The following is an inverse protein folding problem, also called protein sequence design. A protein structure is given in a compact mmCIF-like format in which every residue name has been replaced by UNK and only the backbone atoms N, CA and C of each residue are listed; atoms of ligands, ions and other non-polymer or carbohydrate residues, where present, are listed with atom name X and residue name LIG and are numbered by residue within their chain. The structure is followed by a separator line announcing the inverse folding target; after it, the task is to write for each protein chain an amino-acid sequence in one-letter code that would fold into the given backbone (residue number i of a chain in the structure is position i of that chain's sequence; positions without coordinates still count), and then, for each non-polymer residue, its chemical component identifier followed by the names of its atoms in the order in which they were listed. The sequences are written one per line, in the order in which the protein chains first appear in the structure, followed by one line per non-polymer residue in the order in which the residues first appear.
data_IF_878415494090
#
_entry.id   IF_878415494090
#
_cell.length_a   1.000
_cell.length_b   1.000
_cell.length_c   1.000
_cell.angle_alpha   90.00
_cell.angle_beta   90.00
_cell.angle_gamma   90.00
#
_symmetry.space_group_name_H-M   'P 1'
#
loop_
_entity.id
_entity.type
_entity.pdbx_description
1 polymer ?
#
# COMPACT_ATOMS: atom_id res chain seq x y z
N UNK A 1 -7.75 -2.54 8.87
CA UNK A 1 -8.98 -2.74 9.81
C UNK A 1 -9.91 -3.74 8.63
N UNK A 2 -9.69 -5.44 8.95
CA UNK A 2 -10.15 -6.54 8.24
C UNK A 2 -11.51 -6.55 8.65
N UNK A 3 -12.45 -6.20 7.43
CA UNK A 3 -14.33 -6.31 7.55
C UNK A 3 -14.56 -7.99 7.37
N UNK A 4 -15.00 -8.55 8.08
CA UNK A 4 -15.83 -9.69 8.20
C UNK A 4 -15.83 -10.74 7.33
N UNK A 5 -15.68 -12.09 7.89
CA UNK A 5 -15.22 -13.22 6.97
C UNK A 5 -16.51 -14.00 7.79
N UNK A 6 -17.20 -14.55 7.04
CA UNK A 6 -18.72 -15.34 7.52
C UNK A 6 -18.04 -16.84 6.89
N UNK A 7 -18.14 -17.73 8.28
CA UNK A 7 -17.66 -19.42 7.91
C UNK A 7 -18.68 -20.04 8.09
N UNK A 8 -20.04 -20.26 7.13
CA UNK A 8 -20.48 -21.29 6.69
C UNK A 8 -20.10 -23.09 7.18
N UNK A 9 -20.31 -23.93 7.89
CA UNK A 9 -19.87 -24.73 7.80
C UNK A 9 -19.42 -25.59 6.90
N UNK A 10 -18.12 -25.98 7.26
CA UNK A 10 -17.19 -26.18 5.68
C UNK A 10 -17.27 -27.54 5.00
N UNK A 11 -18.47 -28.38 5.79
CA UNK A 11 -18.93 -29.28 4.94
C UNK A 11 -20.12 -29.37 4.18
N UNK A 12 -20.51 -30.05 3.44
CA UNK A 12 -22.18 -30.30 3.24
C UNK A 12 -22.66 -31.23 4.29
N UNK A 13 -23.82 -31.27 4.68
CA UNK A 13 -23.82 -32.45 5.48
C UNK A 13 -23.60 -33.63 5.26
N UNK A 14 -23.13 -34.61 6.06
CA UNK A 14 -22.88 -36.07 5.37
C UNK A 14 -21.46 -36.10 4.77
N UNK A 15 -20.55 -35.60 4.88
CA UNK A 15 -19.51 -35.38 4.51
C UNK A 15 -18.41 -35.62 4.86
N UNK A 16 -17.46 -36.34 5.01
CA UNK A 16 -16.31 -36.31 5.57
C UNK A 16 -14.98 -36.18 5.19
N UNK A 17 -14.01 -35.29 5.90
CA UNK A 17 -12.95 -35.45 5.46
C UNK A 17 -11.74 -36.62 5.54
N UNK A 18 -11.01 -37.37 4.24
CA UNK A 18 -10.15 -38.24 4.84
C UNK A 18 -9.60 -38.04 5.39
N UNK A 19 -8.05 -38.81 6.30
CA UNK A 19 -7.11 -38.15 6.83
C UNK A 19 -6.32 -37.73 6.45
N UNK A 20 -5.35 -36.66 7.23
CA UNK A 20 -4.17 -36.42 6.44
C UNK A 20 -4.35 -34.43 6.58
N UNK A 21 -3.83 -34.00 6.15
CA UNK A 21 -3.60 -32.66 6.15
C UNK A 21 -4.33 -32.06 5.35
N UNK A 22 -5.57 -30.92 5.59
CA UNK A 22 -6.48 -30.66 4.62
C UNK A 22 -6.74 -28.63 4.73
N UNK A 23 -6.40 -28.16 3.71
CA UNK A 23 -6.73 -26.89 3.52
C UNK A 23 -8.23 -27.06 3.50
N UNK A 24 -8.88 -26.44 3.93
CA UNK A 24 -10.33 -26.30 4.91
C UNK A 24 -10.80 -25.00 4.07
N UNK A 25 -10.15 -24.27 4.60
CA UNK A 25 -10.53 -22.70 3.98
C UNK A 25 -9.70 -21.91 3.52
N UNK A 26 -9.41 -20.78 2.13
CA UNK A 26 -8.84 -20.23 1.56
C UNK A 26 -9.33 -18.74 2.02
N UNK A 27 -8.48 -17.92 2.87
CA UNK A 27 -8.96 -16.38 3.24
C UNK A 27 -8.24 -15.43 2.39
N UNK A 28 -8.70 -14.71 1.58
CA UNK A 28 -8.11 -13.67 0.52
C UNK A 28 -8.14 -12.66 1.37
N UNK A 29 -7.50 -12.24 1.66
CA UNK A 29 -7.48 -10.61 2.38
C UNK A 29 -7.23 -9.13 1.16
N UNK A 30 -7.76 -8.43 1.18
CA UNK A 30 -7.50 -6.60 0.30
C UNK A 30 -6.78 -6.27 1.13
N UNK A 31 -5.14 -5.60 0.94
CA UNK A 31 -4.41 -4.86 1.94
C UNK A 31 -4.13 -3.38 1.30
N UNK A 32 -4.12 -2.73 1.95
CA UNK A 32 -3.81 -1.30 1.52
C UNK A 32 -2.63 -0.90 2.14
N UNK A 33 -1.56 0.04 1.50
CA UNK A 33 -0.88 0.50 1.75
C UNK A 33 -0.62 1.41 2.73
N UNK A 34 -0.59 0.75 4.42
CA UNK A 34 -0.54 1.58 5.77
C UNK A 34 0.97 1.79 5.64
N UNK A 35 1.40 2.93 6.15
CA UNK A 35 2.45 3.61 6.59
C UNK A 35 3.16 3.34 7.72
N UNK A 36 2.26 2.55 8.40
CA UNK A 36 2.68 1.33 9.87
C UNK A 36 1.64 0.10 9.51
N UNK A 37 2.06 -0.76 9.52
CA UNK A 37 1.51 -2.44 9.42
C UNK A 37 1.96 -3.08 10.64
N UNK A 38 0.80 -3.60 11.02
CA UNK A 38 0.71 -4.55 12.65
C UNK A 38 0.50 -5.58 12.02
N UNK A 39 0.59 -7.04 12.49
CA UNK A 39 0.32 -8.63 12.36
C UNK A 39 -1.18 -8.38 13.23
N UNK A 40 -1.88 -8.83 12.71
CA UNK A 40 -3.45 -9.25 12.51
C UNK A 40 -3.66 -10.33 13.53
N UNK A 41 -4.07 -10.80 14.60
CA UNK A 41 -4.14 -12.10 14.94
C UNK A 41 -5.26 -12.82 14.22
N UNK A 42 -5.36 -14.20 13.11
CA UNK A 42 -6.18 -14.59 13.33
C UNK A 42 -6.65 -16.10 14.67
N UNK A 43 -7.61 -15.67 15.74
CA UNK A 43 -7.88 -16.47 16.79
C UNK A 43 -9.05 -17.82 16.21
N UNK A 44 -9.39 -18.71 16.92
CA UNK A 44 -10.37 -19.17 17.09
C UNK A 44 -10.88 -18.98 17.96
N UNK A 45 -12.50 -18.65 17.81
CA UNK A 45 -13.67 -18.38 19.01
C UNK A 45 -14.21 -18.97 19.18
N UNK A 46 -14.87 -19.22 20.59
CA UNK A 46 -16.23 -20.21 21.23
C UNK A 46 -17.24 -19.68 21.04
N UNK A 47 -17.49 -18.62 20.38
CA UNK A 47 -19.40 -17.97 19.89
C UNK A 47 -19.28 -17.69 18.55
N UNK A 48 -20.86 -17.99 18.19
CA UNK A 48 -21.53 -18.61 19.16
C UNK A 48 -21.95 -19.97 19.39
N UNK A 49 -21.00 -20.56 18.70
CA UNK A 49 -21.01 -22.02 18.93
C UNK A 49 -19.21 -22.33 19.69
N UNK A 50 -19.21 -23.22 20.69
CA UNK A 50 -18.08 -24.03 21.12
C UNK A 50 -17.18 -24.85 20.11
N UNK A 51 -15.56 -24.72 19.56
CA UNK A 51 -14.82 -25.56 18.59
C UNK A 51 -15.39 -26.85 18.56
N UNK A 52 -15.43 -27.97 17.71
CA UNK A 52 -16.06 -29.01 17.58
C UNK A 52 -15.25 -29.74 16.75
N UNK A 53 -14.61 -30.93 17.29
CA UNK A 53 -14.15 -32.01 15.83
C UNK A 53 -15.36 -33.46 16.47
N UNK A 54 -16.03 -34.13 15.74
CA UNK A 54 -16.68 -35.16 15.30
C UNK A 54 -16.30 -35.68 14.35
N UNK A 55 -16.80 -37.39 14.62
CA UNK A 55 -16.82 -37.99 13.69
C UNK A 55 -17.93 -38.53 13.19
N UNK A 56 -18.22 -39.74 11.75
CA UNK A 56 -19.38 -39.94 11.40
C UNK A 56 -20.51 -40.33 11.97
N UNK A 57 -20.34 -40.83 13.03
CA UNK A 57 -21.13 -41.14 14.49
C UNK A 57 -21.34 -40.20 15.09
N UNK A 58 -21.17 -38.84 15.05
CA UNK A 58 -21.48 -37.71 15.86
C UNK A 58 -20.51 -37.97 17.73
N UNK A 59 -19.17 -39.05 17.88
CA UNK A 59 -18.89 -38.78 18.60
C UNK A 59 -17.85 -37.62 18.07
N UNK A 60 -17.24 -36.68 19.72
CA UNK A 60 -16.13 -36.07 20.13
C UNK A 60 -15.24 -36.76 19.61
N UNK A 61 -13.75 -35.81 18.71
CA UNK A 61 -12.81 -36.37 18.23
C UNK A 61 -11.59 -35.19 19.06
N UNK A 62 -10.80 -35.93 19.44
CA UNK A 62 -9.67 -34.61 20.38
C UNK A 62 -8.56 -33.95 18.81
N UNK A 63 -9.07 -32.93 19.13
CA UNK A 63 -8.40 -31.79 18.01
C UNK A 63 -7.67 -30.66 18.80
N UNK A 64 -6.24 -30.42 18.77
CA UNK A 64 -5.89 -29.24 18.95
C UNK A 64 -6.00 -28.39 17.90
N UNK A 65 -5.89 -27.01 18.50
CA UNK A 65 -6.35 -25.28 17.89
C UNK A 65 -4.90 -24.24 17.83
N UNK A 66 -4.87 -24.03 16.72
CA UNK A 66 -3.82 -23.03 17.00
C UNK A 66 -3.97 -22.05 16.31
N UNK A 67 -3.86 -20.55 17.29
CA UNK A 67 -3.90 -19.75 16.62
C UNK A 67 -3.05 -19.15 15.79
N UNK A 68 -3.00 -18.28 14.65
CA UNK A 68 -2.53 -17.78 13.75
C UNK A 68 -2.34 -16.03 13.30
N UNK A 69 -1.46 -15.48 13.03
CA UNK A 69 -1.56 -13.84 12.44
C UNK A 69 -1.19 -13.43 10.68
N UNK A 70 -1.76 -12.63 10.47
CA UNK A 70 -1.80 -12.20 9.03
C UNK A 70 -0.49 -10.97 9.52
N UNK A 71 0.73 -11.12 9.23
CA UNK A 71 1.61 -10.71 9.74
C UNK A 71 2.49 -9.60 8.25
N UNK A 72 2.38 -8.30 8.18
CA UNK A 72 2.62 -7.52 6.62
C UNK A 72 4.21 -7.05 6.95
N UNK A 73 4.82 -7.98 5.87
CA UNK A 73 6.17 -7.43 6.10
C UNK A 73 6.94 -5.92 5.47
N UNK A 74 7.59 -5.54 6.49
CA UNK A 74 8.21 -4.25 6.19
C UNK A 74 9.45 -3.98 7.18
N UNK A 75 10.32 -3.01 6.60
CA UNK A 75 11.65 -2.54 7.55
C UNK A 75 12.90 -3.57 6.83
N UNK A 76 13.79 -3.85 7.24
CA UNK A 76 14.72 -4.61 6.76
C UNK A 76 14.87 -6.11 7.47
N UNK A 77 15.72 -6.73 6.37
CA UNK A 77 15.75 -7.98 7.43
C UNK A 77 16.90 -7.68 8.96
N UNK A 78 16.78 -8.61 9.62
CA UNK A 78 17.31 -8.19 10.92
C UNK A 78 17.83 -6.98 11.66
N UNK A 79 16.73 -5.94 11.43
CA UNK A 79 16.24 -5.05 11.92
C UNK A 79 15.10 -5.36 13.13
N UNK A 80 15.82 -5.43 14.07
CA UNK A 80 14.88 -5.89 15.52
C UNK A 80 15.24 -5.10 16.11
N UNK A 81 16.36 -3.65 16.02
CA UNK A 81 16.68 -2.85 16.98
C UNK A 81 16.71 -1.67 16.72
N UNK A 82 15.86 -0.19 17.34
CA UNK A 82 14.95 -0.30 18.25
C UNK A 82 14.10 -1.27 18.40
N UNK A 83 13.36 -2.43 19.49
CA UNK A 83 12.04 -2.54 19.93
C UNK A 83 10.82 -2.17 19.65
N UNK A 84 9.73 -2.33 18.73
CA UNK A 84 9.45 -3.54 17.99
C UNK A 84 9.32 -3.48 16.70
N UNK A 85 10.03 -2.17 16.14
CA UNK A 85 9.98 -1.55 14.47
C UNK A 85 10.65 -1.23 13.95
N UNK A 86 11.98 -1.86 14.53
CA UNK A 86 13.47 -1.38 13.71
C UNK A 86 13.27 0.01 13.71
N UNK A 87 14.46 0.23 13.20
CA UNK A 87 14.93 1.82 12.56
C UNK A 87 15.88 2.22 10.74
N UNK A 88 15.28 0.80 10.75
CA UNK A 88 16.16 0.73 9.23
C UNK A 88 17.43 0.90 9.22
N UNK A 89 18.51 0.73 10.05
CA UNK A 89 19.53 0.41 10.26
C UNK A 89 20.26 -1.24 11.07
N UNK A 90 21.05 -1.49 10.27
CA UNK A 90 21.46 -2.74 10.47
C UNK A 90 23.09 -2.51 11.07
N UNK A 91 22.78 -2.94 12.77
CA UNK A 91 23.94 -2.68 13.61
C UNK A 91 24.37 -3.43 14.52
N UNK A 92 25.53 -3.31 15.19
CA UNK A 92 25.97 -4.99 16.50
C UNK A 92 24.74 -5.04 17.20
N UNK A 93 23.58 -3.69 17.39
CA UNK A 93 22.67 -3.99 18.64
C UNK A 93 21.84 -4.89 18.10
N UNK A 94 21.68 -4.63 16.15
CA UNK A 94 20.51 -5.76 15.99
C UNK A 94 20.75 -6.98 16.02
N UNK A 95 22.51 -7.78 15.89
CA UNK A 95 22.40 -8.58 15.89
C UNK A 95 22.85 -9.07 17.39
N UNK A 96 22.78 -8.44 18.46
CA UNK A 96 22.77 -8.58 20.02
C UNK A 96 21.55 -9.15 19.96
N UNK A 97 20.51 -8.31 19.58
CA UNK A 97 19.11 -8.92 20.00
C UNK A 97 18.64 -10.04 18.94
N UNK A 98 19.02 -10.35 17.80
CA UNK A 98 18.75 -11.39 16.69
C UNK A 98 19.20 -12.77 17.83
N UNK A 99 20.81 -12.73 18.74
CA UNK A 99 21.17 -13.58 19.64
C UNK A 99 20.11 -13.90 20.86
N UNK A 100 19.57 -12.66 21.45
CA UNK A 100 18.91 -13.15 22.54
C UNK A 100 17.94 -13.99 21.96
N UNK A 101 16.75 -13.75 21.18
CA UNK A 101 15.77 -14.56 20.32
C UNK A 101 16.64 -16.06 20.24
N UNK A 102 17.13 -15.92 19.21
CA UNK A 102 17.86 -17.37 19.41
C UNK A 102 18.38 -18.23 20.78
N UNK A 103 18.50 -18.04 21.18
CA UNK A 103 18.82 -18.28 22.75
C UNK A 103 17.51 -18.52 23.65
N UNK A 104 16.62 -17.72 22.65
CA UNK A 104 15.11 -17.62 24.04
C UNK A 104 15.19 -16.95 25.49
N UNK A 105 16.07 -16.10 25.18
CA UNK A 105 15.90 -15.09 26.30
C UNK A 105 15.27 -13.90 26.21
N UNK A 106 14.96 -13.44 25.02
CA UNK A 106 14.10 -12.47 24.48
C UNK A 106 12.89 -13.17 23.51
N UNK A 107 11.71 -12.70 23.57
CA UNK A 107 10.89 -13.12 22.57
C UNK A 107 9.69 -12.40 21.67
N UNK A 108 10.12 -12.55 20.20
CA UNK A 108 9.90 -11.69 19.17
C UNK A 108 8.08 -10.97 20.01
N UNK A 109 7.55 -10.08 19.38
CA UNK A 109 6.68 -9.60 20.13
C UNK A 109 5.44 -9.79 18.48
N UNK A 110 4.55 -10.75 18.87
CA UNK A 110 3.67 -11.38 17.58
C UNK A 110 2.67 -10.04 17.32
N UNK A 111 2.61 -9.07 17.68
CA UNK A 111 1.62 -8.01 17.22
C UNK A 111 2.34 -7.02 16.00
N UNK A 112 3.96 -7.43 15.59
CA UNK A 112 4.42 -6.80 15.17
C UNK A 112 4.99 -7.74 14.42
N UNK A 113 6.41 -7.48 13.21
CA UNK A 113 7.20 -8.15 12.28
C UNK A 113 8.20 -8.82 13.04
N UNK A 114 8.48 -8.23 13.93
CA UNK A 114 9.71 -8.64 14.44
C UNK A 114 9.98 -9.83 14.32
N UNK A 115 9.03 -11.36 14.25
CA UNK A 115 9.71 -12.40 14.42
C UNK A 115 9.87 -12.87 12.74
N UNK A 116 9.63 -12.25 11.89
CA UNK A 116 9.83 -12.12 10.26
C UNK A 116 11.05 -11.52 10.05
N UNK A 117 11.06 -10.19 10.52
CA UNK A 117 12.67 -9.72 10.35
C UNK A 117 13.84 -10.56 11.41
N UNK A 118 13.69 -10.90 12.31
CA UNK A 118 14.81 -11.47 13.11
C UNK A 118 15.07 -13.23 12.75
N UNK A 119 13.75 -13.61 11.64
CA UNK A 119 14.59 -14.92 10.82
C UNK A 119 14.62 -14.36 9.57
N UNK A 120 15.84 -14.26 9.25
CA UNK A 120 16.90 -13.83 8.11
C UNK A 120 17.44 -14.87 7.56
N UNK A 121 17.53 -16.43 8.45
CA UNK A 121 18.53 -17.08 7.89
C UNK A 121 17.53 -18.39 6.75
N UNK A 122 17.79 -19.51 6.10
CA UNK A 122 18.75 -18.77 5.51
C UNK A 122 18.54 -17.30 4.49
N UNK A 123 19.73 -16.94 4.02
CA UNK A 123 19.72 -15.86 2.95
C UNK A 123 19.41 -15.87 2.20
N UNK A 124 18.77 -17.31 1.02
CA UNK A 124 18.43 -17.47 0.22
C UNK A 124 16.85 -17.27 0.11
N UNK A 125 16.42 -18.02 1.15
CA UNK A 125 14.70 -18.06 1.38
C UNK A 125 14.28 -16.62 2.14
N UNK A 126 15.65 -15.85 3.11
CA UNK A 126 14.83 -14.62 3.55
C UNK A 126 14.19 -15.33 5.20
N UNK A 127 15.33 -16.11 5.76
CA UNK A 127 13.92 -16.87 6.74
C UNK A 127 13.92 -19.16 6.53
N UNK A 128 13.48 -19.57 7.42
CA UNK A 128 12.89 -20.77 7.72
C UNK A 128 11.83 -21.24 8.72
N UNK A 129 11.08 -20.00 8.98
CA UNK A 129 10.19 -20.02 9.95
C UNK A 129 10.36 -20.35 11.39
N UNK A 130 12.35 -20.30 11.65
CA UNK A 130 13.00 -20.52 13.05
C UNK A 130 13.73 -19.58 13.47
N UNK A 131 13.57 -19.12 14.22
CA UNK A 131 14.74 -18.17 14.80
C UNK A 131 15.84 -18.84 15.45
N UNK A 132 17.34 -19.08 14.80
CA UNK A 132 17.87 -19.74 15.36
C UNK A 132 19.25 -19.30 14.95
N UNK A 133 20.71 -20.10 15.74
CA UNK A 133 22.13 -19.51 15.47
C UNK A 133 22.50 -19.41 14.33
N UNK A 134 22.06 -19.38 13.33
CA UNK A 134 21.79 -19.51 11.50
C UNK A 134 21.40 -18.15 11.42
N UNK A 135 20.57 -17.33 11.84
CA UNK A 135 19.69 -16.08 11.98
C UNK A 135 20.39 -15.26 12.77
N UNK A 136 21.33 -15.47 14.08
CA UNK A 136 22.55 -14.97 14.78
C UNK A 136 23.45 -14.51 13.81
N UNK A 137 23.75 -15.80 13.18
CA UNK A 137 25.09 -15.20 12.28
C UNK A 137 24.59 -14.39 11.53
N UNK A 138 23.89 -14.45 10.69
CA UNK A 138 22.86 -13.64 9.56
C UNK A 138 23.03 -12.11 9.71
N UNK A 139 22.33 -12.11 10.99
CA UNK A 139 22.24 -10.91 11.58
C UNK A 139 23.90 -9.89 11.48
N UNK A 140 25.08 -11.23 11.82
CA UNK A 140 26.23 -10.66 12.21
C UNK A 140 26.63 -10.22 10.74
N UNK A 141 26.67 -10.76 10.17
CA UNK A 141 26.99 -10.31 8.86
C UNK A 141 26.40 -9.11 8.13
N UNK A 142 24.86 -9.05 8.54
CA UNK A 142 24.41 -7.56 7.95
C UNK A 142 25.11 -6.39 8.91
N UNK A 143 25.17 -6.63 10.32
CA UNK A 143 25.65 -5.62 11.25
C UNK A 143 27.36 -5.36 10.72
N UNK A 144 27.91 -5.79 10.08
CA UNK A 144 29.45 -5.74 9.29
C UNK A 144 29.37 -5.20 7.67
N UNK A 145 27.87 -5.20 7.28
CA UNK A 145 27.54 -5.50 5.90
C UNK A 145 28.09 -6.28 4.97
N UNK A 146 28.78 -7.64 5.28
CA UNK A 146 29.03 -8.03 4.62
C UNK A 146 28.05 -8.78 3.61
N UNK A 147 26.89 -8.51 3.99
CA UNK A 147 25.50 -8.61 3.48
C UNK A 147 25.01 -7.66 3.22
N UNK A 148 23.66 -6.84 2.20
CA UNK A 148 23.10 -6.17 1.45
C UNK A 148 21.63 -6.59 2.42
N UNK A 149 21.67 -5.93 3.61
CA UNK A 149 19.88 -5.88 4.25
C UNK A 149 19.37 -5.34 2.90
N UNK A 150 18.74 -6.82 2.01
CA UNK A 150 17.31 -6.21 1.44
C UNK A 150 16.47 -6.21 1.83
N UNK A 151 14.70 -5.34 1.32
CA UNK A 151 14.06 -5.46 1.94
C UNK A 151 13.09 -6.95 1.71
N UNK A 152 12.47 -7.96 2.14
CA UNK A 152 11.95 -8.77 2.81
C UNK A 152 10.99 -8.79 1.41
N UNK A 153 11.11 -10.31 0.64
CA UNK A 153 10.24 -10.62 -0.43
C UNK A 153 8.99 -11.66 0.18
N UNK A 154 8.35 -11.40 -1.21
CA UNK A 154 7.21 -12.12 -1.47
C UNK A 154 7.73 -13.70 -2.17
N UNK A 155 7.58 -14.36 -1.66
CA UNK A 155 7.94 -15.99 -2.32
C UNK A 155 6.72 -16.87 -2.59
N UNK A 156 7.03 -18.07 -4.11
CA UNK A 156 6.53 -18.86 -4.18
C UNK A 156 6.77 -20.52 -4.14
N UNK A 157 6.50 -21.50 -3.68
CA UNK A 157 6.97 -22.63 -3.26
C UNK A 157 6.16 -23.67 -4.21
N UNK A 158 6.98 -25.21 -4.04
CA UNK A 158 6.11 -26.12 -4.62
C UNK A 158 5.28 -26.71 -3.57
N UNK A 159 4.52 -27.66 -4.04
CA UNK A 159 3.70 -29.06 -2.69
C UNK A 159 4.82 -29.58 -1.88
N UNK A 160 6.07 -29.50 -1.95
CA UNK A 160 6.81 -30.13 -1.06
C UNK A 160 7.65 -28.74 0.23
N UNK A 161 7.53 -27.27 -0.64
CA UNK A 161 7.88 -26.08 0.87
C UNK A 161 8.82 -26.12 -0.18
N UNK A 162 9.46 -26.48 -1.16
CA UNK A 162 11.00 -26.07 -1.48
C UNK A 162 10.87 -24.63 -2.68
N UNK A 163 11.30 -23.80 -2.68
CA UNK A 163 11.38 -22.37 -3.10
C UNK A 163 11.84 -22.95 -4.53
N UNK A 164 10.74 -22.33 -5.32
CA UNK A 164 10.76 -22.88 -6.60
C UNK A 164 11.76 -21.66 -7.50
N UNK A 165 12.50 -22.16 -8.29
CA UNK A 165 12.93 -20.93 -9.12
C UNK A 165 12.14 -20.77 -10.11
N UNK A 166 11.58 -19.34 -9.69
CA UNK A 166 10.66 -18.74 -10.36
C UNK A 166 11.51 -17.35 -10.45
N UNK A 167 11.55 -16.81 -12.04
CA UNK A 167 12.08 -16.49 -12.59
C UNK A 167 11.66 -14.66 -12.30
N UNK A 168 11.41 -13.83 -11.06
CA UNK A 168 11.07 -12.86 -10.90
C UNK A 168 11.64 -11.86 -12.09
N UNK A 169 11.11 -11.55 -12.57
CA UNK A 169 11.32 -10.81 -14.04
C UNK A 169 10.58 -9.48 -12.98
N UNK A 170 11.46 -8.15 -12.41
CA UNK A 170 11.12 -7.22 -12.47
C UNK A 170 10.13 -6.23 -13.82
N UNK A 171 8.92 -6.77 -14.18
CA UNK A 171 8.60 -6.08 -15.42
C UNK A 171 8.47 -4.39 -14.61
N UNK A 172 9.14 -3.59 -15.63
CA UNK A 172 8.28 -2.58 -15.26
C UNK A 172 7.39 -2.24 -16.13
N UNK A 173 6.05 -2.34 -14.44
CA UNK A 173 5.02 -2.18 -15.15
C UNK A 173 4.98 -0.51 -15.91
N UNK A 174 5.49 -0.07 -16.84
CA UNK A 174 5.05 0.61 -17.41
C UNK A 174 3.74 1.08 -17.35
N UNK A 175 3.74 1.71 -16.12
CA UNK A 175 2.16 2.62 -16.28
C UNK A 175 2.85 4.10 -17.23
N UNK A 176 2.34 3.38 -18.73
CA UNK A 176 1.98 4.20 -19.71
C UNK A 176 0.51 4.32 -19.31
N UNK A 177 -0.07 4.45 -18.31
CA UNK A 177 -0.77 6.10 -17.87
C UNK A 177 0.06 6.81 -18.90
N UNK A 178 -0.48 7.18 -19.46
CA UNK A 178 -0.37 8.40 -20.69
C UNK A 178 0.29 9.82 -19.10
N UNK A 179 1.46 9.81 -19.18
CA UNK A 179 1.39 11.08 -18.95
C UNK A 179 -0.07 12.14 -19.84
N UNK A 180 -1.19 11.98 -18.86
CA UNK A 180 -1.91 13.37 -18.93
C UNK A 180 -1.70 14.16 -18.88
N UNK A 181 -0.34 14.89 -20.08
CA UNK A 181 -0.38 15.92 -20.18
C UNK A 181 -1.80 16.24 -20.01
N UNK A 182 -2.27 16.59 -19.44
CA UNK A 182 -3.32 17.46 -18.54
C UNK A 182 -3.60 18.29 -19.64
N UNK A 183 -4.60 18.42 -20.50
CA UNK A 183 -4.89 19.26 -21.48
C UNK A 183 -4.85 20.58 -20.85
N UNK A 184 -4.35 21.87 -22.14
CA UNK A 184 -3.96 23.01 -20.98
C UNK A 184 -5.49 23.96 -21.74
N UNK A 185 -5.77 25.29 -21.25
CA UNK A 185 -6.25 25.87 -21.27
C UNK A 185 -5.54 27.48 -21.48
N UNK A 186 -5.73 28.16 -22.82
CA UNK A 186 -5.12 29.78 -22.81
C UNK A 186 -6.14 30.50 -23.59
N UNK A 187 -5.49 31.48 -23.37
CA UNK A 187 -6.65 32.39 -23.78
C UNK A 187 -6.14 33.86 -23.74
N UNK A 188 -6.88 35.39 -23.37
CA UNK A 188 -7.10 36.55 -23.31
C UNK A 188 -7.60 36.99 -22.23
N UNK A 189 -7.03 37.69 -21.47
CA UNK A 189 -7.93 38.93 -20.72
C UNK A 189 -8.10 40.09 -21.26
N UNK A 190 -8.86 40.67 -21.41
CA UNK A 190 -9.86 41.45 -21.99
C UNK A 190 -10.34 42.70 -21.31
N UNK A 191 -10.78 44.02 -21.13
CA UNK A 191 -11.90 45.05 -21.16
C UNK A 191 -13.15 45.00 -22.23
N UNK A 192 -14.01 45.42 -21.67
CA UNK A 192 -15.54 45.92 -22.51
C UNK A 192 -14.79 46.44 -24.18
N UNK A 193 -13.59 47.13 -23.65
CA UNK A 193 -13.00 47.82 -24.32
C UNK A 193 -12.13 47.24 -25.77
N UNK A 194 -12.01 46.11 -25.43
CA UNK A 194 -10.83 45.14 -25.71
C UNK A 194 -9.30 45.13 -25.67
N UNK A 195 -8.88 46.17 -24.69
CA UNK A 195 -7.68 46.71 -24.12
C UNK A 195 -7.92 45.38 -23.27
N UNK A 196 -6.15 44.75 -23.82
CA UNK A 196 -5.36 43.11 -22.49
C UNK A 196 -5.51 44.07 -21.01
N UNK A 197 -5.52 43.12 -20.41
CA UNK A 197 -5.88 43.24 -18.35
C UNK A 197 -4.66 42.46 -18.08
N UNK A 198 -3.66 43.50 -17.04
CA UNK A 198 -2.19 41.92 -16.52
C UNK A 198 -2.64 41.98 -15.35
N UNK A 199 -1.98 40.93 -14.16
CA UNK A 199 -2.67 40.67 -13.36
C UNK A 199 -3.97 40.55 -12.86
N UNK A 200 -4.91 39.72 -13.53
CA UNK A 200 -5.70 38.68 -13.57
C UNK A 200 -5.63 37.63 -13.00
N UNK A 201 -6.07 36.86 -11.46
CA UNK A 201 -6.29 35.70 -11.49
C UNK A 201 -7.02 34.90 -12.18
N UNK A 202 -6.92 34.34 -13.19
CA UNK A 202 -8.03 33.23 -13.65
C UNK A 202 -7.86 31.97 -12.77
N UNK A 203 -8.94 31.64 -12.35
CA UNK A 203 -8.94 29.91 -11.53
C UNK A 203 -9.90 29.26 -12.16
N UNK A 204 -9.64 27.86 -12.70
CA UNK A 204 -10.11 26.56 -12.75
C UNK A 204 -11.10 25.80 -11.93
N UNK A 205 -11.81 25.79 -11.25
CA UNK A 205 -12.24 25.09 -10.09
C UNK A 205 -13.43 23.53 -10.98
N UNK A 206 -12.91 22.21 -10.49
CA UNK A 206 -13.77 21.03 -11.01
C UNK A 206 -15.00 21.44 -10.03
N UNK A 207 -16.20 20.60 -10.18
CA UNK A 207 -17.06 19.79 -9.53
C UNK A 207 -16.38 19.33 -7.82
N UNK A 208 -15.69 19.09 -7.39
CA UNK A 208 -15.02 18.64 -6.67
C UNK A 208 -14.12 19.74 -5.38
N UNK A 209 -14.03 20.80 -6.66
CA UNK A 209 -13.81 21.89 -5.55
C UNK A 209 -11.92 22.17 -5.74
N UNK A 210 -11.18 21.11 -6.74
CA UNK A 210 -9.88 21.71 -6.72
C UNK A 210 -9.94 22.58 -8.00
N UNK A 211 -8.67 23.92 -7.48
CA UNK A 211 -8.87 24.97 -8.20
C UNK A 211 -7.14 24.47 -9.14
N UNK A 212 -7.36 24.96 -9.81
CA UNK A 212 -5.97 25.80 -10.54
C UNK A 212 -5.85 26.86 -11.24
N UNK A 213 -5.16 27.75 -11.46
CA UNK A 213 -4.53 29.08 -11.52
C UNK A 213 -3.61 29.12 -12.28
N UNK A 214 -4.08 30.46 -13.05
CA UNK A 214 -2.56 30.99 -13.85
C UNK A 214 -3.75 32.98 -13.66
N UNK A 215 -1.93 33.43 -13.78
CA UNK A 215 -2.00 35.07 -13.48
C UNK A 215 -1.52 35.49 -14.80
N UNK A 216 -2.22 36.64 -15.66
CA UNK A 216 -2.63 37.06 -17.22
C UNK A 216 -1.10 38.34 -16.97
N UNK A 217 -0.71 37.98 -17.95
CA UNK A 217 0.70 38.74 -18.09
C UNK A 217 0.64 40.23 -18.81
N UNK A 218 1.57 41.35 -18.82
CA UNK A 218 1.25 42.41 -19.64
C UNK A 218 0.17 42.78 -20.69
N UNK A 219 0.46 41.58 -21.75
CA UNK A 219 -0.79 41.56 -22.67
C UNK A 219 -1.93 40.81 -22.49
N UNK A 220 -1.91 40.21 -21.63
CA UNK A 220 -3.47 39.82 -21.01
C UNK A 220 -3.34 38.23 -20.96
N UNK A 221 -2.41 37.55 -21.60
CA UNK A 221 -2.35 36.17 -21.97
C UNK A 221 -2.36 35.25 -20.82
N UNK A 222 -3.01 34.45 -20.75
CA UNK A 222 -2.96 33.30 -19.86
C UNK A 222 -3.01 31.64 -20.06
N UNK A 223 -2.44 30.79 -19.56
CA UNK A 223 -2.25 29.39 -19.45
C UNK A 223 -2.01 28.59 -18.61
N UNK A 224 -3.27 27.54 -18.58
CA UNK A 224 -3.25 27.09 -17.31
C UNK A 224 -2.74 25.02 -17.60
N UNK A 225 -1.97 24.75 -17.14
CA UNK A 225 -1.89 23.20 -17.88
C UNK A 225 -1.79 22.33 -16.71
N UNK A 226 -1.96 20.66 -17.49
CA UNK A 226 -2.07 19.69 -16.63
C UNK A 226 -3.01 19.29 -16.05
N UNK A 227 -4.45 19.83 -17.46
CA UNK A 227 -6.05 19.50 -16.51
C UNK A 227 -6.18 18.48 -17.04
N UNK A 228 -7.37 17.76 -16.00
CA UNK A 228 -7.79 16.73 -16.24
C UNK A 228 -8.63 16.59 -18.20
N UNK A 229 -8.68 15.82 -18.21
CA UNK A 229 -10.25 15.65 -19.46
C UNK A 229 -11.14 15.17 -18.84
N UNK A 230 -12.25 15.23 -19.64
CA UNK A 230 -13.54 14.69 -19.90
C UNK A 230 -14.47 15.15 -18.31
N UNK A 231 -14.07 16.03 -17.85
CA UNK A 231 -14.38 16.86 -16.75
C UNK A 231 -14.63 17.99 -16.96
N UNK A 232 -16.08 18.44 -16.51
CA UNK A 232 -16.64 20.02 -16.51
C UNK A 232 -16.15 21.18 -15.67
N UNK A 233 -15.48 21.84 -16.00
CA UNK A 233 -14.66 23.17 -15.18
C UNK A 233 -15.74 24.27 -15.28
N UNK A 234 -15.39 25.14 -14.13
CA UNK A 234 -16.02 26.37 -14.03
C UNK A 234 -14.31 27.44 -13.71
N UNK A 235 -14.74 27.95 -15.39
CA UNK A 235 -13.65 29.11 -15.43
C UNK A 235 -14.05 30.65 -14.57
N UNK A 236 -13.04 31.49 -13.66
CA UNK A 236 -13.24 32.43 -12.82
C UNK A 236 -12.22 33.39 -12.94
N UNK A 237 -12.61 34.62 -13.05
CA UNK A 237 -11.54 35.75 -13.21
C UNK A 237 -11.71 36.60 -12.20
N UNK A 238 -10.49 36.86 -11.46
CA UNK A 238 -10.64 37.82 -10.01
C UNK A 238 -9.73 38.92 -10.49
N UNK A 239 -10.27 40.27 -10.07
CA UNK A 239 -9.26 41.15 -10.53
C UNK A 239 -9.52 42.38 -9.30
N UNK A 240 -8.74 43.20 -8.90
CA UNK A 240 -9.32 44.26 -7.88
C UNK A 240 -9.92 45.29 -8.78
N UNK A 241 -10.08 45.54 -9.86
CA UNK A 241 -10.44 46.69 -10.30
C UNK A 241 -11.63 46.48 -11.95
N UNK A 242 -11.78 45.03 -12.24
CA UNK A 242 -12.84 44.59 -12.96
C UNK A 242 -13.47 43.47 -12.43
N UNK A 243 -14.64 42.96 -12.93
CA UNK A 243 -15.70 42.20 -12.73
C UNK A 243 -15.17 41.60 -14.12
N UNK A 244 -15.49 40.21 -14.06
CA UNK A 244 -15.87 39.49 -15.04
C UNK A 244 -17.08 37.59 -14.96
N UNK A 245 -17.55 37.77 -16.02
CA UNK A 245 -18.52 36.48 -15.38
C UNK A 245 -17.81 35.60 -15.27
N UNK A 246 -18.56 34.09 -14.48
CA UNK A 246 -17.90 32.72 -14.52
C UNK A 246 -18.41 32.20 -15.64
N UNK A 247 -17.59 31.02 -16.08
CA UNK A 247 -18.31 30.58 -17.64
C UNK A 247 -17.43 29.26 -17.19
N UNK A 248 -18.75 27.80 -17.98
CA UNK A 248 -18.49 26.37 -17.67
C UNK A 248 -17.43 26.15 -18.88
N UNK A 249 -16.88 25.44 -18.89
CA UNK A 249 -16.01 24.72 -20.15
C UNK A 249 -15.40 23.06 -19.98
N UNK A 250 -16.12 22.11 -20.81
CA UNK A 250 -15.58 20.74 -20.63
C UNK A 250 -14.47 20.74 -21.59
N UNK A 251 -13.30 19.99 -20.34
CA UNK A 251 -12.54 20.15 -20.74
C UNK A 251 -12.07 18.89 -21.89
N UNK A 252 -11.92 18.60 -22.66
CA UNK A 252 -11.59 17.38 -23.93
C UNK A 252 -10.30 17.50 -25.03
N UNK A 253 -10.14 18.42 -24.85
CA UNK A 253 -8.55 18.58 -25.48
C UNK A 253 -7.90 20.34 -24.92
N UNK A 254 -6.36 20.62 -25.76
CA UNK A 254 -6.33 21.53 -25.29
C UNK A 254 -7.37 23.09 -25.96
N UNK A 255 -7.70 23.82 -25.19
CA UNK A 255 -8.37 25.34 -25.44
C UNK A 255 -7.48 26.24 -25.52
N UNK A 256 -7.05 26.64 -26.76
CA UNK A 256 -6.93 27.55 -27.22
C UNK A 256 -7.74 28.94 -27.03
N UNK A 257 -7.20 30.39 -27.04
CA UNK A 257 -7.81 31.60 -27.50
C UNK A 257 -9.01 32.04 -26.66
N UNK A 258 -9.25 31.50 -25.88
CA UNK A 258 -10.36 31.96 -24.93
C UNK A 258 -10.22 33.44 -24.89
N UNK A 259 -11.26 34.12 -24.80
CA UNK A 259 -11.34 35.66 -24.04
C UNK A 259 -11.98 35.67 -23.21
N UNK A 260 -11.46 36.25 -21.61
CA UNK A 260 -12.44 36.55 -20.66
C UNK A 260 -12.40 38.12 -20.79
N UNK A 261 -13.74 38.47 -20.81
CA UNK A 261 -14.02 39.93 -21.37
C UNK A 261 -14.75 40.50 -20.16
N UNK A 262 -14.07 41.59 -19.51
CA UNK A 262 -14.40 42.31 -17.92
C UNK A 262 -15.84 42.89 -18.62
N UNK A 263 -16.79 43.13 -17.46
CA UNK A 263 -18.15 43.93 -17.27
C UNK A 263 -18.10 45.53 -17.39
N UNK A 264 -18.75 45.64 -18.11
CA UNK A 264 -18.54 47.30 -18.64
C UNK A 264 -18.31 48.07 -17.60
#
# INVERSE_FOLDING_TARGET
MLQGCRTRGLTRAGLTFAAGTRQVVTITFDTILAPLAFSTPVTFGDTPIVRDVISTNADPLFATYADGAVTFATGLESDVTPRFSGDNILTVTDYTQTGLFAVGLDTPNPSFNEFQRADSAPIETRGDGFITVADYVQAGRYAVSLDDGSPVVNQISDAAARALQAKFVSGTIDISGTASNGVSVSGTVVSSSGMPISNVTIVLTDRTGIARSAISNPFGFFEIKNIPTGVVYTLSATSKRYSFPTSTVVMNADLVGIDLVADP
#
